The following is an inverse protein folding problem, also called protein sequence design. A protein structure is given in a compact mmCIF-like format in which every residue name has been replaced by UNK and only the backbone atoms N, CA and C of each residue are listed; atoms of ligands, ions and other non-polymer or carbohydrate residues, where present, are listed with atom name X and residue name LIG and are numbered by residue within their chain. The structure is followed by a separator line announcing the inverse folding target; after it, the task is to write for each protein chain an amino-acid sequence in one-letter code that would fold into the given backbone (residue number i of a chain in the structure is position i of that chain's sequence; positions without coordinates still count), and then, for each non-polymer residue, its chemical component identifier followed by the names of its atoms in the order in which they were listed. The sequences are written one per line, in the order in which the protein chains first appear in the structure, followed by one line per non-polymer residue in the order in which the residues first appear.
data_IF_002785231247
#
_entry.id   IF_002785231247
#
_cell.length_a   1.000
_cell.length_b   1.000
_cell.length_c   1.000
_cell.angle_alpha   90.00
_cell.angle_beta   90.00
_cell.angle_gamma   90.00
#
_symmetry.space_group_name_H-M   'P 1'
#
loop_
_entity.id
_entity.type
_entity.pdbx_description
1 polymer ?
#
# COMPACT_ATOMS: atom_id res chain seq x y z
N UNK A 1 44.03 7.27 -9.13
CA UNK A 1 43.39 6.91 -8.08
C UNK A 1 42.16 6.62 -7.81
N UNK A 2 40.88 7.29 -8.26
CA UNK A 2 40.01 6.91 -8.33
C UNK A 2 39.66 5.88 -9.02
N UNK A 3 40.49 5.11 -9.85
CA UNK A 3 39.92 3.86 -10.10
C UNK A 3 40.23 2.35 -9.09
N UNK A 4 41.22 2.97 -8.39
CA UNK A 4 41.88 1.63 -7.48
C UNK A 4 40.77 1.97 -6.25
N UNK A 5 39.61 2.86 -6.37
CA UNK A 5 38.58 3.35 -4.78
C UNK A 5 37.74 2.48 -5.59
N UNK A 6 37.09 2.66 -7.14
CA UNK A 6 36.42 1.75 -7.01
C UNK A 6 36.14 0.34 -7.18
N UNK A 7 37.25 -0.02 -7.19
CA UNK A 7 37.88 -1.74 -7.26
C UNK A 7 37.74 -1.99 -5.56
N UNK A 8 37.56 -1.12 -4.67
CA UNK A 8 37.76 -2.00 -3.19
C UNK A 8 35.92 -1.31 -2.57
N UNK A 9 35.30 -0.39 -3.37
CA UNK A 9 33.66 -0.24 -3.00
C UNK A 9 32.32 -1.26 -3.19
N UNK A 10 32.90 -1.69 -4.94
CA UNK A 10 31.94 -3.07 -5.22
C UNK A 10 32.01 -3.60 -4.88
N UNK A 11 32.89 -4.40 -3.60
CA UNK A 11 32.76 -5.74 -2.88
C UNK A 11 31.92 -4.92 -1.48
N UNK A 12 32.16 -4.10 -1.24
CA UNK A 12 31.51 -3.84 -0.08
C UNK A 12 29.83 -3.94 -0.58
N UNK A 13 29.57 -2.57 -1.09
CA UNK A 13 28.40 -2.76 -1.66
C UNK A 13 27.57 -3.88 -2.23
N UNK A 14 28.24 -4.46 -2.90
CA UNK A 14 27.51 -6.01 -2.98
C UNK A 14 27.16 -7.10 -2.21
N UNK A 15 28.28 -6.68 -0.28
CA UNK A 15 28.30 -7.50 0.70
C UNK A 15 26.52 -6.98 1.14
N UNK A 16 26.81 -5.34 1.15
CA UNK A 16 25.28 -4.56 1.84
C UNK A 16 24.21 -5.50 1.27
N UNK A 17 24.64 -5.27 -0.24
CA UNK A 17 22.95 -6.27 -1.28
C UNK A 17 22.74 -7.18 -0.56
N UNK A 18 23.66 -8.28 -0.94
CA UNK A 18 23.76 -9.68 -0.14
C UNK A 18 23.21 -9.75 1.52
N UNK A 19 23.72 -8.99 1.85
CA UNK A 19 23.37 -8.76 3.41
C UNK A 19 21.64 -8.71 3.52
N UNK A 20 21.28 -7.67 2.91
CA UNK A 20 19.64 -6.85 2.94
C UNK A 20 18.88 -7.77 2.15
N UNK A 21 19.50 -8.61 0.93
CA UNK A 21 18.41 -9.98 0.64
C UNK A 21 18.38 -10.93 1.31
N UNK A 22 19.67 -11.25 2.42
CA UNK A 22 19.09 -12.74 3.63
C UNK A 22 17.99 -11.73 4.60
N UNK A 23 18.57 -10.73 5.05
CA UNK A 23 17.78 -10.44 5.98
C UNK A 23 16.77 -9.87 6.08
N UNK A 24 16.01 -9.83 4.87
CA UNK A 24 15.12 -9.01 4.54
C UNK A 24 14.29 -9.27 3.77
N UNK A 25 14.69 -9.51 2.15
CA UNK A 25 14.03 -9.93 1.17
C UNK A 25 13.96 -11.14 0.47
N UNK A 26 14.47 -12.56 1.28
CA UNK A 26 14.18 -13.72 0.94
C UNK A 26 13.12 -13.30 2.07
N UNK A 27 13.22 -13.10 3.56
CA UNK A 27 11.54 -13.55 4.09
C UNK A 27 11.00 -12.83 4.10
N UNK A 28 10.50 -12.04 3.14
CA UNK A 28 9.61 -10.94 2.82
C UNK A 28 8.56 -11.62 1.55
N UNK A 29 9.72 -12.36 0.76
CA UNK A 29 9.11 -13.29 -0.11
C UNK A 29 9.05 -14.72 0.31
N UNK A 30 9.27 -15.22 1.22
CA UNK A 30 8.40 -16.50 1.66
C UNK A 30 7.14 -16.39 2.45
N UNK A 31 7.45 -14.80 3.35
CA UNK A 31 6.24 -15.00 4.47
C UNK A 31 4.56 -14.46 3.11
N UNK A 32 4.99 -13.33 2.09
CA UNK A 32 4.12 -12.83 1.19
C UNK A 32 3.63 -13.40 -0.54
N UNK A 33 5.23 -14.19 -0.60
CA UNK A 33 4.87 -14.66 -2.27
C UNK A 33 3.17 -15.37 -2.23
N UNK A 34 2.47 -15.41 -3.16
CA UNK A 34 1.56 -15.47 -3.84
C UNK A 34 0.24 -15.27 -3.02
N UNK A 35 0.49 -14.06 -2.31
CA UNK A 35 -0.60 -13.73 -0.76
C UNK A 35 -1.11 -12.46 -1.75
N UNK A 36 -2.10 -11.81 -1.53
CA UNK A 36 -2.68 -10.50 -1.65
C UNK A 36 -2.60 -9.93 -0.47
N UNK A 37 -2.05 -8.32 -0.62
CA UNK A 37 -2.21 -7.65 -2.10
C UNK A 37 -1.03 -7.81 -3.00
N UNK A 38 -0.10 -8.71 -2.45
CA UNK A 38 1.08 -8.87 -3.44
C UNK A 38 0.84 -9.62 -4.99
N UNK A 39 -0.31 -9.85 -4.97
CA UNK A 39 -0.74 -11.31 -5.97
C UNK A 39 -2.11 -11.15 -5.74
N UNK A 40 -2.55 -11.06 -6.91
CA UNK A 40 -4.03 -11.47 -7.12
C UNK A 40 -4.53 -12.94 -6.76
N UNK A 41 -4.28 -13.26 -5.27
CA UNK A 41 -5.15 -14.97 -4.82
C UNK A 41 -6.46 -15.05 -3.69
N UNK A 42 -6.47 -15.40 -3.96
CA UNK A 42 -7.39 -16.01 -3.04
C UNK A 42 -6.85 -15.54 -1.15
N UNK A 43 -5.60 -16.23 -0.94
CA UNK A 43 -4.86 -15.66 -0.06
C UNK A 43 -4.27 -14.94 0.12
N UNK A 44 -4.96 -14.49 1.75
CA UNK A 44 -4.59 -13.10 2.74
C UNK A 44 -2.79 -12.99 3.09
N UNK A 45 -2.34 -11.92 3.27
CA UNK A 45 -1.05 -11.57 3.54
C UNK A 45 -1.42 -11.64 5.03
N UNK A 46 -0.51 -12.11 6.11
CA UNK A 46 -0.60 -11.76 7.53
C UNK A 46 -0.60 -10.60 7.85
N UNK A 47 -1.55 -9.54 8.11
CA UNK A 47 -1.43 -8.16 8.62
C UNK A 47 -0.48 -7.66 10.08
N UNK A 48 -0.66 -8.56 10.87
CA UNK A 48 0.05 -9.02 11.78
C UNK A 48 1.77 -8.72 11.49
N UNK A 49 1.59 -10.00 10.69
CA UNK A 49 3.02 -10.18 10.36
C UNK A 49 3.57 -9.29 9.06
N UNK A 50 2.87 -8.46 8.32
CA UNK A 50 2.79 -6.85 8.09
C UNK A 50 3.69 -5.95 8.69
N UNK A 51 2.71 -6.04 9.94
CA UNK A 51 2.88 -4.89 10.97
C UNK A 51 4.99 -4.71 11.16
N UNK A 52 4.87 -6.25 11.46
CA UNK A 52 6.53 -6.55 11.74
C UNK A 52 7.75 -6.21 11.17
N UNK A 53 7.18 -6.02 9.88
CA UNK A 53 8.28 -5.39 8.82
C UNK A 53 8.06 -3.97 8.84
N UNK A 54 6.73 -3.59 8.72
CA UNK A 54 6.90 -2.01 8.58
C UNK A 54 6.26 -0.95 9.76
N UNK A 55 6.53 -1.18 10.61
CA UNK A 55 6.86 -0.05 12.02
C UNK A 55 7.59 0.46 11.75
N UNK A 56 7.58 1.65 12.86
CA UNK A 56 8.83 2.68 13.01
C UNK A 56 10.26 1.57 13.78
N UNK A 57 9.75 0.29 14.36
CA UNK A 57 10.86 -0.43 15.26
C UNK A 57 10.93 -1.64 14.42
N UNK A 58 9.96 -1.86 13.19
CA UNK A 58 9.96 -3.18 12.28
C UNK A 58 11.69 -3.83 11.48
N UNK A 59 11.23 -4.83 11.34
CA UNK A 59 12.83 -5.39 10.69
C UNK A 59 13.27 -4.33 9.58
N UNK A 60 12.52 -3.85 8.78
CA UNK A 60 13.27 -2.96 7.70
C UNK A 60 13.65 -1.56 8.58
N UNK A 61 13.29 -1.24 9.14
CA UNK A 61 13.66 0.18 9.60
C UNK A 61 15.03 -0.09 10.71
N UNK A 62 15.00 -1.29 11.96
CA UNK A 62 16.23 -1.49 12.39
C UNK A 62 17.35 -1.98 11.41
N UNK A 63 16.96 -2.78 10.67
CA UNK A 63 18.23 -3.19 9.04
C UNK A 63 18.83 -1.83 9.00
N UNK A 64 18.19 -1.32 8.59
CA UNK A 64 18.30 0.66 7.51
C UNK A 64 19.24 1.26 9.07
N UNK A 65 18.71 1.34 10.22
CA UNK A 65 19.80 1.83 11.30
C UNK A 65 20.55 1.20 11.73
N UNK A 66 20.80 0.28 11.70
CA UNK A 66 22.01 -1.11 11.82
C UNK A 66 23.08 -0.78 11.20
N UNK A 67 22.57 -1.07 9.55
CA UNK A 67 23.43 -1.21 8.54
C UNK A 67 24.07 -0.13 7.30
N UNK A 68 23.25 0.79 7.78
CA UNK A 68 22.90 1.58 6.16
C UNK A 68 22.38 3.46 7.02
N UNK A 69 22.82 4.11 8.97
CA UNK A 69 22.60 4.99 9.42
C UNK A 69 23.68 5.96 8.66
N UNK A 70 25.04 5.70 8.05
CA UNK A 70 25.93 6.23 7.55
C UNK A 70 25.37 6.89 5.59
N UNK A 71 24.67 6.68 5.33
CA UNK A 71 24.48 6.29 3.51
C UNK A 71 22.77 6.91 3.27
N UNK A 72 21.99 6.85 4.18
CA UNK A 72 20.72 6.71 4.64
C UNK A 72 20.03 7.50 5.66
N UNK A 73 19.70 9.10 5.73
CA UNK A 73 19.24 9.83 6.65
C UNK A 73 17.77 9.82 6.76
N UNK A 74 16.68 10.19 7.59
CA UNK A 74 15.71 10.42 8.04
C UNK A 74 15.48 11.75 8.00
N UNK A 75 14.57 12.10 6.57
CA UNK A 75 13.90 13.76 6.61
C UNK A 75 12.48 13.94 6.50
N UNK A 76 12.16 14.29 8.07
CA UNK A 76 10.73 14.21 8.41
C UNK A 76 10.66 12.38 8.75
N UNK A 77 9.36 12.32 7.63
CA UNK A 77 9.28 10.83 7.49
C UNK A 77 9.61 9.84 6.62
N UNK A 78 10.76 9.92 5.71
CA UNK A 78 10.84 9.65 4.15
C UNK A 78 12.36 9.45 4.23
N UNK A 79 12.97 8.10 3.96
CA UNK A 79 14.50 7.94 3.60
C UNK A 79 14.77 8.64 2.61
N UNK A 80 15.73 9.49 2.97
CA UNK A 80 16.72 10.21 1.93
C UNK A 80 18.14 9.47 1.48
N UNK A 81 18.65 9.54 0.75
CA UNK A 81 20.33 9.04 0.35
C UNK A 81 20.90 10.24 1.00
N UNK A 82 22.03 10.06 2.04
CA UNK A 82 22.59 11.30 2.17
C UNK A 82 24.21 11.19 0.98
N UNK A 83 23.95 11.87 0.44
CA UNK A 83 25.13 12.13 -0.62
C UNK A 83 26.26 12.20 -0.70
N UNK A 84 26.29 13.11 0.79
CA UNK A 84 27.43 13.78 1.19
C UNK A 84 28.85 12.35 1.77
N UNK A 85 27.94 11.38 2.49
CA UNK A 85 28.59 10.55 3.07
C UNK A 85 28.47 9.04 2.12
N UNK A 86 28.11 9.14 1.48
CA UNK A 86 27.92 7.37 0.23
C UNK A 86 29.45 7.35 -0.23
N UNK A 87 30.28 8.16 0.00
CA UNK A 87 32.19 8.17 -0.59
C UNK A 87 32.03 7.54 -2.04
N UNK A 88 31.00 7.65 -3.13
CA UNK A 88 31.26 6.82 -4.66
C UNK A 88 30.19 5.88 -4.61
N UNK A 89 29.06 5.38 -3.66
CA UNK A 89 28.36 4.65 -3.71
C UNK A 89 27.06 5.33 -4.40
N UNK A 90 26.36 4.58 -5.09
CA UNK A 90 24.99 5.06 -5.29
C UNK A 90 23.88 4.06 -4.92
N UNK A 91 23.09 4.85 -4.31
CA UNK A 91 21.86 4.29 -3.30
C UNK A 91 20.81 3.79 -4.79
N UNK A 92 20.52 2.66 -4.63
CA UNK A 92 19.47 2.76 -5.86
C UNK A 92 18.21 3.28 -6.07
N UNK A 93 17.85 4.05 -6.86
CA UNK A 93 16.55 4.94 -6.03
C UNK A 93 15.50 4.22 -6.62
N UNK A 94 14.96 2.96 -7.04
CA UNK A 94 14.34 2.14 -6.92
C UNK A 94 13.68 1.77 -5.57
N UNK A 95 14.76 1.46 -4.55
CA UNK A 95 15.34 0.58 -3.51
C UNK A 95 14.41 1.75 -2.44
N UNK A 96 15.00 3.22 -2.28
CA UNK A 96 14.19 4.56 -1.95
C UNK A 96 12.91 4.69 -2.24
N UNK A 97 12.73 4.77 -3.39
CA UNK A 97 11.08 4.65 -3.59
C UNK A 97 9.81 3.60 -3.21
N UNK A 98 10.69 2.35 -2.95
CA UNK A 98 9.92 1.20 -2.61
C UNK A 98 10.38 1.60 -1.43
N UNK A 99 10.73 1.78 -0.05
CA UNK A 99 10.95 2.31 0.90
C UNK A 99 9.80 3.32 1.34
N UNK A 100 9.99 4.25 0.56
CA UNK A 100 8.89 5.10 1.13
C UNK A 100 7.51 4.62 0.99
N UNK A 101 6.97 4.37 -0.36
CA UNK A 101 6.22 3.66 -0.52
C UNK A 101 5.61 2.89 0.99
N UNK A 102 6.44 2.30 0.97
CA UNK A 102 6.32 1.15 2.28
C UNK A 102 6.12 2.10 3.72
N UNK A 103 6.58 2.74 3.69
CA UNK A 103 6.14 4.24 4.30
C UNK A 103 4.96 4.92 4.66
N UNK A 104 4.54 5.51 3.55
CA UNK A 104 3.12 5.64 3.36
C UNK A 104 2.17 4.52 4.08
N UNK A 105 2.43 3.65 3.69
CA UNK A 105 1.64 2.52 4.02
C UNK A 105 1.08 2.34 5.69
N UNK A 106 2.73 1.96 6.69
CA UNK A 106 2.95 2.59 7.75
C UNK A 106 2.36 3.12 8.32
N UNK A 107 2.40 4.40 8.47
CA UNK A 107 2.07 5.75 8.82
C UNK A 107 0.61 6.01 8.66
N UNK A 108 -0.01 5.23 7.86
CA UNK A 108 -1.56 5.29 7.50
C UNK A 108 -2.16 4.28 8.41
N UNK A 109 -1.68 2.92 8.27
CA UNK A 109 -2.60 1.65 8.38
C UNK A 109 -2.13 1.07 9.79
N UNK A 110 -0.85 1.20 9.86
CA UNK A 110 -0.31 0.68 11.12
C UNK A 110 0.62 2.08 12.47
N UNK A 111 0.38 3.02 12.13
CA UNK A 111 0.25 4.38 13.30
C UNK A 111 -0.03 3.79 14.79
N UNK A 112 -0.74 2.78 15.32
CA UNK A 112 -0.36 2.18 15.88
C UNK A 112 0.25 0.95 16.97
N UNK A 113 0.89 0.48 15.80
CA UNK A 113 1.55 -0.47 15.75
C UNK A 113 0.94 -1.88 15.10
N UNK A 114 -0.61 -2.31 15.13
CA UNK A 114 -0.84 -3.08 14.40
C UNK A 114 -2.05 -2.94 13.66
N UNK A 115 -2.74 -2.75 12.36
CA UNK A 115 -3.37 -2.72 11.58
C UNK A 115 -4.77 -2.58 12.10
N UNK A 116 -5.16 -0.90 11.58
CA UNK A 116 -5.83 -0.07 12.15
C UNK A 116 -6.16 0.69 11.07
N UNK A 117 -7.16 1.35 10.51
CA UNK A 117 -7.85 2.68 10.33
C UNK A 117 -9.21 2.90 10.53
N UNK A 118 -9.41 4.48 10.58
CA UNK A 118 -10.56 4.71 10.97
C UNK A 118 -11.09 5.83 9.63
N UNK A 119 -12.08 5.72 9.70
CA UNK A 119 -12.51 6.51 8.22
C UNK A 119 -14.44 6.22 8.09
N UNK A 120 -14.65 8.02 7.57
CA UNK A 120 -16.19 8.05 7.38
C UNK A 120 -16.17 7.19 6.10
N UNK A 121 -17.51 6.79 5.60
CA UNK A 121 -18.10 7.09 4.34
C UNK A 121 -20.01 7.53 4.50
N UNK A 122 -19.87 8.02 3.51
CA UNK A 122 -21.65 8.26 3.08
C UNK A 122 -22.07 7.92 2.14
N UNK A 123 -23.16 6.92 2.22
CA UNK A 123 -23.35 6.54 0.71
C UNK A 123 -24.43 7.55 -0.20
N UNK A 124 -24.42 7.87 -1.49
CA UNK A 124 -25.15 9.11 -2.20
C UNK A 124 -26.00 8.19 -3.32
N UNK A 125 -26.91 9.05 -3.31
CA UNK A 125 -28.08 9.00 -4.61
C UNK A 125 -27.54 8.51 -5.83
N UNK A 126 -27.83 7.53 -6.69
CA UNK A 126 -27.72 7.85 -8.09
C UNK A 126 -29.35 6.99 -8.75
N UNK A 127 -29.16 8.01 -10.16
CA UNK A 127 -30.52 7.62 -10.62
C UNK A 127 -30.72 6.07 -10.79
N UNK A 128 -32.08 5.79 -10.69
CA UNK A 128 -32.58 4.06 -11.08
C UNK A 128 -31.72 3.04 -9.79
N UNK A 129 -30.86 3.53 -8.71
CA UNK A 129 -30.84 3.12 -7.42
C UNK A 129 -31.44 3.28 -6.31
N UNK A 130 -31.91 2.16 -5.61
CA UNK A 130 -33.31 2.18 -4.67
C UNK A 130 -32.92 1.89 -3.53
N UNK A 131 -31.98 1.26 -3.38
CA UNK A 131 -30.86 0.87 -2.14
C UNK A 131 -29.70 0.48 -2.21
N UNK A 132 -28.39 1.12 -1.81
CA UNK A 132 -27.24 0.04 -1.48
C UNK A 132 -27.29 -0.45 -0.15
N UNK A 133 -26.40 -1.39 -0.19
CA UNK A 133 -26.07 -1.90 1.69
C UNK A 133 -24.70 -2.68 1.74
N UNK A 134 -23.08 -1.87 1.64
CA UNK A 134 -22.40 -1.49 2.53
C UNK A 134 -22.14 -2.60 3.65
N UNK A 135 -21.19 -3.96 3.63
CA UNK A 135 -20.72 -4.63 5.17
C UNK A 135 -19.49 -4.55 4.95
N UNK A 136 -18.96 -3.94 6.21
CA UNK A 136 -17.17 -4.09 6.52
C UNK A 136 -17.21 -4.91 7.82
N UNK A 137 -16.57 -5.70 7.36
CA UNK A 137 -16.36 -6.62 9.05
C UNK A 137 -17.76 -6.28 10.03
N UNK A 138 -18.82 -6.97 9.74
CA UNK A 138 -19.92 -6.85 10.15
C UNK A 138 -20.63 -5.34 10.19
N UNK A 139 -19.83 -3.88 10.33
CA UNK A 139 -20.51 -2.91 9.79
C UNK A 139 -20.99 -2.85 8.81
N UNK A 140 -22.58 -2.02 8.85
CA UNK A 140 -23.08 -2.03 7.67
C UNK A 140 -23.86 -0.84 7.42
N UNK A 141 -23.85 -0.12 6.41
CA UNK A 141 -24.39 1.12 5.96
C UNK A 141 -25.68 0.81 4.61
N UNK A 142 -26.95 0.71 4.98
CA UNK A 142 -27.74 0.58 4.20
C UNK A 142 -28.41 2.55 4.35
N UNK A 143 -28.33 1.84 2.65
CA UNK A 143 -29.13 3.99 1.94
C UNK A 143 -30.14 3.30 1.18
N UNK A 144 -31.03 3.99 1.52
CA UNK A 144 -31.98 3.76 0.37
C UNK A 144 -32.96 4.95 0.12
N UNK A 145 -31.97 6.25 -0.36
CA UNK A 145 -32.29 7.21 -0.68
C UNK A 145 -33.18 8.43 0.91
N UNK A 146 -32.32 8.21 1.83
CA UNK A 146 -32.87 8.98 3.02
C UNK A 146 -32.16 10.00 2.91
N UNK A 147 -32.16 10.72 3.95
CA UNK A 147 -31.14 12.13 4.17
C UNK A 147 -29.40 11.10 4.60
N UNK A 148 -28.51 12.02 3.57
CA UNK A 148 -27.34 11.62 4.15
C UNK A 148 -26.84 11.86 5.49
N UNK A 149 -25.95 11.08 5.42
CA UNK A 149 -25.13 10.98 7.16
C UNK A 149 -23.68 10.56 6.82
N UNK A 150 -23.30 10.87 7.31
CA UNK A 150 -21.36 10.13 7.86
C UNK A 150 -21.28 9.45 8.69
N UNK A 151 -20.72 7.87 8.33
CA UNK A 151 -21.15 7.01 9.49
C UNK A 151 -19.70 6.34 9.69
N UNK A 152 -19.34 6.18 10.78
CA UNK A 152 -17.67 5.93 11.05
C UNK A 152 -17.35 4.27 10.97
N UNK A 153 -16.64 4.25 10.45
CA UNK A 153 -15.70 2.75 10.18
C UNK A 153 -14.86 2.58 10.50
N UNK A 154 -14.07 1.00 11.57
CA UNK A 154 -12.81 0.98 11.37
C UNK A 154 -12.57 -0.14 11.01
N UNK A 155 -11.71 -0.40 10.09
CA UNK A 155 -10.54 -1.69 9.33
C UNK A 155 -9.63 -2.26 10.08
N UNK A 156 -8.82 -3.09 10.08
CA UNK A 156 -10.09 -4.27 10.44
C UNK A 156 -10.68 -4.54 11.74
N UNK A 157 -11.74 -4.53 11.44
CA UNK A 157 -13.05 -5.00 13.38
C UNK A 157 -12.36 -6.47 13.57
N UNK A 158 -12.40 -6.67 14.39
CA UNK A 158 -12.21 -8.48 14.79
C UNK A 158 -13.54 -8.66 15.52
N UNK A 159 -14.38 -7.88 15.84
CA UNK A 159 -15.43 -8.02 16.73
C UNK A 159 -16.07 -9.35 15.66
N UNK A 160 -16.12 -9.29 14.27
CA UNK A 160 -16.63 -9.60 13.12
C UNK A 160 -16.02 -10.62 12.40
N UNK A 161 -16.35 -11.67 11.59
CA UNK A 161 -15.82 -12.53 10.75
C UNK A 161 -14.94 -11.11 9.70
N UNK A 162 -13.87 -11.92 9.22
CA UNK A 162 -13.77 -10.35 8.42
C UNK A 162 -14.19 -10.99 7.25
N UNK A 163 -14.93 -9.31 6.19
CA UNK A 163 -15.40 -9.65 4.93
C UNK A 163 -16.07 -8.36 4.23
N UNK A 164 -16.13 -8.13 3.51
CA UNK A 164 -17.04 -7.23 3.17
C UNK A 164 -17.60 -7.60 1.70
N UNK A 165 -18.79 -7.02 1.75
CA UNK A 165 -19.55 -6.76 0.50
C UNK A 165 -20.46 -5.54 0.22
N UNK A 166 -20.78 -5.66 -0.90
CA UNK A 166 -21.62 -4.46 -1.38
C UNK A 166 -22.73 -5.39 -2.08
N UNK A 167 -24.19 -4.45 -2.10
CA UNK A 167 -25.07 -5.18 -2.76
C UNK A 167 -26.22 -3.75 -3.15
N UNK A 168 -26.80 -3.82 -3.94
CA UNK A 168 -27.74 -2.87 -4.63
C UNK A 168 -29.35 -3.23 -5.22
N UNK A 169 -30.26 -2.53 -4.90
CA UNK A 169 -31.79 -2.92 -5.26
C UNK A 169 -31.93 -1.49 -6.36
N UNK A 170 -32.46 -2.30 -7.49
CA UNK A 170 -33.02 -0.92 -8.68
C UNK A 170 -34.04 -0.96 -9.34
N UNK A 171 -34.78 0.28 -9.62
CA UNK A 171 -36.40 0.51 -9.88
C UNK A 171 -36.78 -0.68 -10.51
N UNK A 172 -35.70 -1.78 -10.93
CA UNK A 172 -36.16 -2.84 -11.95
C UNK A 172 -36.14 -4.31 -11.03
N UNK A 173 -35.12 -4.14 -10.68
CA UNK A 173 -34.79 -5.59 -10.24
C UNK A 173 -34.33 -5.51 -8.62
N UNK A 174 -34.98 -6.70 -7.94
CA UNK A 174 -34.69 -6.99 -6.88
C UNK A 174 -33.22 -6.82 -6.01
N UNK A 175 -32.55 -7.42 -5.07
CA UNK A 175 -31.46 -6.98 -4.07
C UNK A 175 -30.65 -7.76 -5.19
N UNK A 176 -29.30 -7.14 -5.66
CA UNK A 176 -28.18 -7.97 -6.37
C UNK A 176 -26.68 -7.67 -5.08
N UNK A 177 -26.23 -8.93 -4.85
CA UNK A 177 -24.97 -8.62 -4.98
C UNK A 177 -23.73 -8.13 -5.65
N UNK A 178 -22.80 -6.96 -5.56
CA UNK A 178 -22.38 -6.82 -6.78
C UNK A 178 -20.79 -7.59 -6.36
N UNK A 179 -20.29 -7.41 -5.31
CA UNK A 179 -19.46 -8.14 -4.62
C UNK A 179 -19.15 -8.41 -3.26
N UNK A 180 -18.75 -10.11 -2.32
CA UNK A 180 -18.93 -10.27 -1.74
C UNK A 180 -17.42 -11.23 -1.49
N UNK A 181 -16.27 -10.65 -0.60
CA UNK A 181 -15.40 -10.68 -0.15
C UNK A 181 -15.21 -11.21 0.72
N UNK A 182 -14.84 -12.39 1.16
CA UNK A 182 -14.06 -12.69 2.83
C UNK A 182 -12.72 -12.56 2.93
N UNK A 183 -12.28 -12.74 4.38
CA UNK A 183 -10.96 -12.81 5.23
C UNK A 183 -10.55 -11.27 4.89
N UNK A 184 -9.30 -10.99 5.89
CA UNK A 184 -8.71 -9.48 6.51
C UNK A 184 -8.75 -8.83 5.42
N UNK A 185 -8.21 -8.92 4.15
CA UNK A 185 -8.17 -8.00 3.20
C UNK A 185 -9.17 -7.81 2.28
N UNK A 186 -10.75 -8.19 2.94
CA UNK A 186 -12.06 -7.80 1.71
C UNK A 186 -12.45 -6.59 1.64
N UNK A 187 -12.14 -5.51 2.43
CA UNK A 187 -12.49 -4.38 2.52
C UNK A 187 -11.46 -3.73 1.45
N UNK A 188 -10.56 -4.15 1.30
CA UNK A 188 -9.28 -3.37 0.32
C UNK A 188 -9.73 -3.88 -1.33
N UNK A 189 -9.52 -5.19 -1.01
CA UNK A 189 -9.93 -5.98 -2.37
C UNK A 189 -11.37 -5.14 -3.04
N UNK A 190 -12.55 -5.15 -2.26
CA UNK A 190 -13.83 -4.04 -3.05
C UNK A 190 -13.14 -2.59 -3.30
N UNK A 191 -12.53 -2.08 -2.46
CA UNK A 191 -11.56 -0.87 -3.00
C UNK A 191 -10.80 -0.79 -3.94
N UNK A 192 -10.15 -1.71 -4.27
CA UNK A 192 -9.43 -2.32 -5.28
C UNK A 192 -10.84 -2.18 -7.02
N UNK A 193 -11.28 -2.57 -6.79
CA UNK A 193 -12.88 -2.46 -7.73
C UNK A 193 -13.79 -1.09 -7.90
N UNK A 194 -13.40 -0.35 -6.61
CA UNK A 194 -14.05 0.95 -7.20
C UNK A 194 -12.92 1.94 -8.07
N UNK A 195 -13.59 2.82 -9.09
CA UNK A 195 -12.93 4.04 -9.31
C UNK A 195 -13.05 5.04 -8.45
N UNK A 196 -11.70 5.36 -8.06
CA UNK A 196 -11.91 6.57 -6.78
C UNK A 196 -11.29 7.77 -7.25
N UNK A 197 -11.75 8.84 -6.83
CA UNK A 197 -11.56 10.14 -7.65
C UNK A 197 -11.22 11.36 -6.20
N UNK A 198 -10.05 11.21 -6.15
CA UNK A 198 -9.92 12.37 -5.04
C UNK A 198 -10.60 14.02 -5.30
N UNK A 199 -11.42 14.23 -3.91
CA UNK A 199 -11.73 15.20 -4.05
C UNK A 199 -11.13 16.82 -3.74
N UNK A 200 -10.20 16.28 -2.53
CA UNK A 200 -9.39 17.47 -1.63
C UNK A 200 -8.75 16.46 -0.60
N UNK A 201 -7.77 17.28 0.22
CA UNK A 201 -6.60 16.16 1.01
C UNK A 201 -6.92 15.07 1.50
N UNK A 202 -8.40 14.81 2.47
CA UNK A 202 -8.84 14.01 3.15
C UNK A 202 -10.21 13.06 2.64
N UNK A 203 -10.76 13.79 1.41
CA UNK A 203 -11.86 13.71 1.09
C UNK A 203 -12.13 12.68 -0.22
N UNK A 204 -12.57 11.52 -0.38
CA UNK A 204 -12.44 10.56 -2.02
C UNK A 204 -13.91 10.44 -2.15
N UNK A 205 -14.01 10.48 -3.83
CA UNK A 205 -15.16 9.74 -4.20
C UNK A 205 -14.94 8.21 -4.84
N UNK A 206 -15.70 7.36 -4.54
CA UNK A 206 -16.14 5.83 -4.73
C UNK A 206 -16.82 5.77 -5.53
N UNK A 207 -16.75 5.25 -6.34
CA UNK A 207 -17.58 4.70 -7.58
C UNK A 207 -17.85 3.03 -7.84
N UNK A 208 -18.28 2.35 -7.34
CA UNK A 208 -18.91 1.07 -8.44
C UNK A 208 -19.24 0.91 -9.29
N UNK A 209 -19.31 0.57 -10.38
CA UNK A 209 -20.35 0.12 -11.41
C UNK A 209 -20.85 -1.03 -11.40
N UNK A 210 -21.90 -1.20 -11.31
CA UNK A 210 -22.38 -2.20 -11.14
C UNK A 210 -23.29 -2.98 -12.53
N UNK A 211 -23.30 -4.20 -12.64
CA UNK A 211 -23.82 -4.96 -13.83
C UNK A 211 -24.60 -4.46 -15.27
N UNK A 212 -25.39 -3.36 -14.45
CA UNK A 212 -26.83 -3.26 -14.77
C UNK A 212 -26.62 -1.82 -15.74
N UNK A 213 -25.38 -1.47 -15.16
CA UNK A 213 -24.56 -0.12 -15.62
C UNK A 213 -25.02 1.31 -14.59
N UNK A 214 -25.53 0.69 -13.48
CA UNK A 214 -25.79 1.93 -12.42
C UNK A 214 -24.82 2.31 -11.97
N UNK A 215 -24.56 3.74 -11.35
CA UNK A 215 -23.09 3.43 -10.67
C UNK A 215 -23.34 3.80 -8.96
N UNK A 216 -22.93 2.74 -7.56
CA UNK A 216 -23.20 2.91 -6.75
C UNK A 216 -21.68 4.01 -6.24
N UNK A 217 -22.32 5.12 -5.87
CA UNK A 217 -21.59 6.07 -5.05
C UNK A 217 -21.42 6.21 -3.89
N UNK A 218 -20.28 6.58 -3.27
CA UNK A 218 -19.95 6.99 -1.87
C UNK A 218 -18.63 8.26 -1.77
N UNK A 219 -19.23 8.65 -0.70
CA UNK A 219 -17.68 9.69 -0.31
C UNK A 219 -17.45 9.26 0.73
N UNK A 220 -15.64 9.30 0.94
CA UNK A 220 -15.35 8.22 1.86
C UNK A 220 -14.12 10.17 2.38
N UNK A 221 -14.21 9.77 3.77
CA UNK A 221 -13.35 10.94 4.52
C UNK A 221 -12.36 10.03 5.46
N UNK A 222 -11.08 10.40 5.46
CA UNK A 222 -9.90 9.99 5.92
C UNK A 222 -9.41 10.67 7.16
N UNK A 223 -8.82 10.09 8.13
CA UNK A 223 -8.22 10.83 9.25
C UNK A 223 -6.90 11.24 9.09
N UNK A 224 -6.21 10.52 8.34
CA UNK A 224 -4.74 10.37 8.15
C UNK A 224 -4.50 9.74 6.45
N UNK A 225 -3.59 10.29 5.77
CA UNK A 225 -3.25 10.28 4.50
C UNK A 225 -4.41 9.90 3.35
N UNK A 226 -4.02 8.48 2.99
CA UNK A 226 -5.24 8.12 2.25
C UNK A 226 -6.30 6.80 2.78
N UNK A 227 -6.42 7.07 3.91
CA UNK A 227 -6.52 6.16 5.01
C UNK A 227 -6.47 4.39 4.33
N UNK A 228 -7.73 3.56 3.83
CA UNK A 228 -7.90 2.29 3.78
C UNK A 228 -7.28 1.94 1.86
N UNK A 229 -7.31 3.29 1.51
CA UNK A 229 -6.70 3.09 0.20
C UNK A 229 -5.30 3.30 -0.34
N UNK A 230 -4.56 3.55 1.37
CA UNK A 230 -3.23 4.01 1.11
C UNK A 230 -2.64 1.89 0.39
N UNK A 231 -3.45 1.39 1.14
CA UNK A 231 -2.88 -0.13 1.05
C UNK A 231 -2.99 -0.94 -0.34
N UNK A 232 -3.76 -0.07 -1.22
CA UNK A 232 -3.70 -0.19 -2.79
C UNK A 232 -2.36 -0.13 -3.33
N UNK A 233 -1.72 0.18 -2.91
CA UNK A 233 -0.20 0.38 -2.67
C UNK A 233 0.48 -0.34 -2.37
N UNK A 234 0.11 -1.49 -2.08
CA UNK A 234 0.56 -2.62 -1.91
C UNK A 234 0.57 -3.90 -3.09
N UNK A 235 -0.49 -3.60 -3.89
CA UNK A 235 -0.92 -4.16 -5.00
C UNK A 235 0.58 -4.52 -6.19
N UNK A 236 0.61 -5.63 -6.32
CA UNK A 236 1.93 -5.84 -7.25
C UNK A 236 3.24 -5.41 -6.48
N UNK A 237 3.22 -4.62 -5.10
CA UNK A 237 4.54 -4.38 -4.89
C UNK A 237 5.36 -5.72 -4.42
N UNK A 238 6.75 -5.10 -5.24
CA UNK A 238 7.80 -6.30 -4.97
C UNK A 238 9.09 -5.36 -3.77
N UNK A 239 9.33 -6.01 -3.60
CA UNK A 239 10.74 -5.31 -2.61
C UNK A 239 12.46 -5.47 -3.49
N UNK A 240 13.03 -3.97 -3.23
CA UNK A 240 14.28 -4.48 -4.36
C UNK A 240 14.84 -5.05 -3.54
N UNK A 241 15.80 -6.14 -4.44
CA UNK A 241 16.73 -6.74 -4.30
C UNK A 241 18.43 -6.02 -4.05
N UNK A 242 18.40 -4.86 -4.50
CA UNK A 242 19.55 -4.17 -4.39
C UNK A 242 19.51 -2.95 -3.82
N UNK A 243 20.04 -2.51 -3.03
CA UNK A 243 19.87 -1.06 -1.76
C UNK A 243 21.06 -0.42 -2.57
N UNK A 244 21.89 -0.88 -2.87
CA UNK A 244 23.11 0.22 -4.26
C UNK A 244 22.85 -0.47 -5.51
N UNK A 245 23.62 0.42 -6.42
CA UNK A 245 23.70 0.31 -7.73
C UNK A 245 25.43 -0.43 -7.64
N UNK A 246 25.49 -1.57 -8.50
CA UNK A 246 26.84 -1.97 -8.93
C UNK A 246 27.35 -2.35 -10.20
N UNK A 247 28.27 -1.96 -10.78
CA UNK A 247 28.59 -2.68 -12.22
C UNK A 247 27.87 -2.21 -13.36
N UNK A 248 27.23 -3.58 -13.69
CA UNK A 248 26.46 -3.86 -14.47
C UNK A 248 25.36 -3.25 -14.46
N UNK A 249 24.46 -2.19 -12.87
CA UNK A 249 23.20 -1.99 -12.85
C UNK A 249 23.30 -0.20 -12.54
N UNK A 250 24.57 -0.03 -13.23
CA UNK A 250 25.30 1.30 -13.41
C UNK A 250 25.72 1.76 -14.95
N UNK A 251 25.65 1.01 -15.56
CA UNK A 251 25.69 1.39 -16.91
C UNK A 251 24.60 0.98 -17.69
N UNK A 252 23.33 0.14 -16.87
CA UNK A 252 22.15 -0.04 -17.42
C UNK A 252 21.03 1.47 -17.31
N UNK A 253 21.66 1.49 -15.92
CA UNK A 253 21.04 3.17 -15.45
C UNK A 253 21.41 4.12 -16.38
N UNK A 254 22.86 4.18 -16.75
CA UNK A 254 23.19 5.43 -17.86
C UNK A 254 22.92 5.65 -19.07
N UNK A 255 22.51 4.41 -19.54
CA UNK A 255 22.09 4.07 -20.90
C UNK A 255 20.26 4.52 -20.74
N UNK A 256 19.75 3.95 -19.73
CA UNK A 256 18.69 4.57 -19.69
C UNK A 256 18.67 6.67 -19.91
N UNK A 257 19.00 7.28 -18.64
CA UNK A 257 19.55 8.61 -18.71
C UNK A 257 19.42 8.88 -20.26
N UNK A 258 20.41 8.54 -20.93
CA UNK A 258 21.05 9.18 -22.19
C UNK A 258 20.25 9.21 -23.61
N UNK A 259 19.25 7.99 -23.12
CA UNK A 259 17.95 7.70 -24.53
C UNK A 259 16.78 8.48 -23.65
N UNK A 260 16.58 9.34 -22.64
CA UNK A 260 15.74 10.39 -22.10
C UNK A 260 15.80 11.43 -22.29
N UNK A 261 17.02 11.93 -22.42
CA UNK A 261 17.05 13.71 -23.11
C UNK A 261 17.40 13.88 -24.05
N UNK A 262 16.75 12.23 -25.27
CA UNK A 262 17.10 12.56 -27.26
C UNK A 262 15.56 12.72 -26.98
#
# INVERSE_FOLDING_TARGET
MEQAWRQVLTPAADSLNRQWQRAIVSHWNQDFAGRYPFKDTPNDASLPLLAKYLRDDGRISQFIATNLAGVLEREGRYWVADTMNTQGLTVNPAFLRALNRLRDVADTAFASGDAGVHFELMAKPARDVMKTHLVIDGQQLEYFNQKERWQRFSWPDEQWQPGASLSWTSTQNMERILADFRGSWSFIRLLEQAQVTQLDSSSFMLQWQAPDGLPLHYLMRVEQGKGPLALLALKNYRLPGQVFLTGKAISDAEEYRDNADE
#
